data_IF_426966832239
#
_entry.id   IF_426966832239
#
_cell.length_a   1.000
_cell.length_b   1.000
_cell.length_c   1.000
_cell.angle_alpha   90.00
_cell.angle_beta   90.00
_cell.angle_gamma   90.00
#
_symmetry.space_group_name_H-M   'P 1'
#
loop_
_entity.id
_entity.type
_entity.pdbx_description
1 polymer ?
#
# COMPACT_ATOMS: atom_id res chain seq x y z
N UNK A 1 -16.83 -0.38 14.28
CA UNK A 1 -15.58 -1.29 14.40
C UNK A 1 -14.83 -1.22 12.70
N UNK A 2 -15.97 -0.34 11.45
CA UNK A 2 -15.44 -0.26 10.28
C UNK A 2 -15.48 1.28 9.87
N UNK A 3 -15.36 1.64 10.94
CA UNK A 3 -15.48 3.25 9.81
C UNK A 3 -13.77 3.81 9.77
N UNK A 4 -13.45 3.26 9.10
CA UNK A 4 -12.08 3.45 9.55
C UNK A 4 -11.08 3.96 8.49
N UNK A 5 -10.96 2.70 7.26
CA UNK A 5 -9.97 3.25 6.43
C UNK A 5 -10.12 4.47 6.05
N UNK A 6 -11.14 4.58 4.98
CA UNK A 6 -11.65 5.73 4.08
C UNK A 6 -12.22 6.87 4.83
N UNK A 7 -12.79 7.02 5.98
CA UNK A 7 -12.90 7.95 6.66
C UNK A 7 -12.30 8.71 7.63
N UNK A 8 -11.06 7.65 7.92
CA UNK A 8 -9.57 8.57 8.97
C UNK A 8 -8.80 9.38 7.60
N UNK A 9 -8.90 8.78 6.64
CA UNK A 9 -7.52 9.32 5.13
C UNK A 9 -9.04 10.17 4.69
N UNK A 10 -10.34 10.50 4.97
CA UNK A 10 -10.77 11.39 4.07
C UNK A 10 -10.68 12.83 3.91
N UNK A 11 -10.21 13.58 5.12
CA UNK A 11 -10.19 14.76 5.60
C UNK A 11 -8.57 14.76 5.30
N UNK A 12 -7.67 14.41 5.05
CA UNK A 12 -6.61 14.46 4.28
C UNK A 12 -6.23 14.30 2.90
N UNK A 13 -7.31 13.88 1.98
CA UNK A 13 -7.06 13.49 1.04
C UNK A 13 -8.16 14.49 0.04
N UNK A 14 -9.15 15.02 0.83
CA UNK A 14 -10.14 15.55 0.32
C UNK A 14 -10.12 16.40 -0.21
N UNK A 15 -9.07 17.83 0.41
CA UNK A 15 -8.29 19.27 -0.05
C UNK A 15 -7.91 18.83 -1.62
N UNK A 16 -7.21 17.96 -1.82
CA UNK A 16 -5.68 17.52 -2.97
C UNK A 16 -6.39 16.16 -3.95
N UNK A 17 -7.85 16.26 -3.63
CA UNK A 17 -8.44 15.42 -4.53
C UNK A 17 -8.99 15.65 -6.04
N UNK A 18 -9.49 16.98 -6.33
CA UNK A 18 -9.32 17.70 -7.09
C UNK A 18 -8.67 17.74 -8.12
N UNK A 19 -7.25 17.99 -7.45
CA UNK A 19 -5.81 17.87 -8.36
C UNK A 19 -5.84 16.46 -8.99
N UNK A 20 -5.54 15.36 -7.80
CA UNK A 20 -5.39 13.97 -8.58
C UNK A 20 -6.61 13.92 -9.51
N UNK A 21 -7.96 13.73 -9.71
CA UNK A 21 -9.06 13.85 -10.25
C UNK A 21 -8.34 14.24 -11.67
N UNK A 22 -7.48 15.76 -11.96
CA UNK A 22 -7.31 16.83 -13.30
C UNK A 22 -5.65 15.99 -13.55
N UNK A 23 -5.20 15.05 -12.88
CA UNK A 23 -4.25 14.53 -13.11
C UNK A 23 -3.57 12.81 -13.50
N UNK A 24 -4.69 12.11 -12.52
CA UNK A 24 -4.26 10.73 -12.43
C UNK A 24 -5.54 10.31 -13.68
N UNK A 25 -5.37 9.74 -14.72
CA UNK A 25 -6.39 9.13 -15.52
C UNK A 25 -6.95 8.20 -15.54
N UNK A 26 -6.29 7.00 -14.34
CA UNK A 26 -6.77 5.67 -13.65
C UNK A 26 -6.23 5.63 -12.24
N UNK A 27 -6.89 5.21 -11.62
CA UNK A 27 -6.43 5.13 -9.96
C UNK A 27 -6.79 3.48 -9.62
N UNK A 28 -6.12 2.83 -9.09
CA UNK A 28 -6.69 1.22 -8.12
C UNK A 28 -7.10 0.91 -7.27
N UNK A 29 -7.78 1.29 -6.06
CA UNK A 29 -7.68 0.96 -4.79
C UNK A 29 -7.84 -0.90 -5.00
N UNK A 30 -6.66 -1.83 -4.20
CA UNK A 30 -6.91 -2.95 -3.79
C UNK A 30 -7.57 -2.94 -2.26
N UNK A 31 -8.58 -3.59 -1.99
CA UNK A 31 -9.27 -4.29 -0.91
C UNK A 31 -9.43 -5.33 -0.71
N UNK A 32 -9.47 -5.52 0.16
CA UNK A 32 -10.04 -7.05 1.07
C UNK A 32 -11.82 -7.23 0.07
N UNK A 33 -11.90 -7.99 -0.47
CA UNK A 33 -13.14 -8.70 -1.04
C UNK A 33 -14.70 -7.94 -0.40
N UNK A 34 -14.83 -7.96 1.51
CA UNK A 34 -15.69 -7.60 1.56
C UNK A 34 -15.84 -6.25 1.48
N UNK A 35 -14.38 -5.05 1.33
CA UNK A 35 -14.11 -3.82 1.59
C UNK A 35 -14.52 -3.17 0.60
N UNK A 36 -13.81 -3.79 -0.85
CA UNK A 36 -14.38 -3.30 -2.06
C UNK A 36 -15.52 -3.06 -2.49
N UNK A 37 -16.36 -4.09 -2.30
CA UNK A 37 -17.75 -3.92 -2.11
C UNK A 37 -18.37 -2.07 -1.72
N UNK A 38 -17.54 -2.41 -0.02
CA UNK A 38 -18.16 -1.28 0.70
C UNK A 38 -17.86 -0.32 -0.06
N UNK A 39 -16.37 0.32 -0.37
CA UNK A 39 -15.28 1.32 -0.91
C UNK A 39 -16.45 1.68 -1.76
N UNK A 40 -16.68 1.33 -2.89
CA UNK A 40 -17.54 1.83 -4.02
C UNK A 40 -19.09 2.29 -3.50
N UNK A 41 -19.87 1.83 -2.39
CA UNK A 41 -21.02 2.33 -1.77
C UNK A 41 -20.58 3.52 -1.00
N UNK A 42 -19.51 3.76 -0.13
CA UNK A 42 -19.25 4.82 0.21
C UNK A 42 -18.94 6.15 -0.55
N UNK A 43 -17.90 5.60 -1.92
CA UNK A 43 -17.65 6.69 -2.98
C UNK A 43 -19.08 7.03 -3.17
N UNK A 44 -20.14 6.68 -3.26
CA UNK A 44 -21.59 7.23 -3.82
C UNK A 44 -21.98 8.32 -3.09
N UNK A 45 -21.24 8.06 -1.79
CA UNK A 45 -21.96 8.99 -0.72
C UNK A 45 -20.97 10.51 -0.78
N UNK A 46 -19.86 10.39 -0.76
CA UNK A 46 -19.45 11.14 -1.21
C UNK A 46 -19.24 12.01 -2.46
N UNK A 47 -20.06 11.60 -3.22
CA UNK A 47 -20.36 12.32 -4.76
C UNK A 47 -18.75 11.88 -5.69
N UNK A 48 -18.41 10.57 -5.18
CA UNK A 48 -17.15 10.34 -5.96
C UNK A 48 -17.43 9.12 -6.67
N UNK A 49 -17.54 8.79 -7.88
CA UNK A 49 -17.66 7.88 -8.65
C UNK A 49 -16.80 6.77 -8.27
N UNK A 50 -16.90 5.63 -7.65
CA UNK A 50 -16.12 4.11 -7.82
C UNK A 50 -16.13 3.35 -8.24
N UNK A 51 -15.67 2.83 -9.32
CA UNK A 51 -15.76 1.42 -10.20
C UNK A 51 -16.02 0.45 -9.55
N UNK A 52 -16.55 -0.60 -9.05
CA UNK A 52 -15.93 -1.47 -8.56
C UNK A 52 -15.65 -2.75 -10.29
N UNK A 53 -14.36 -3.40 -10.32
CA UNK A 53 -13.94 -3.93 -11.59
C UNK A 53 -13.64 -5.03 -10.84
N UNK A 54 -14.07 -6.09 -12.19
CA UNK A 54 -13.28 -7.23 -11.96
C UNK A 54 -12.30 -8.25 -12.85
N UNK A 55 -12.38 -6.85 -13.79
CA UNK A 55 -11.41 -7.43 -15.35
C UNK A 55 -10.99 -6.14 -15.75
N UNK A 56 -10.06 -6.05 -16.62
CA UNK A 56 -9.40 -4.93 -17.40
C UNK A 56 -10.66 -4.33 -18.30
N UNK A 57 -11.65 -5.08 -18.60
CA UNK A 57 -12.53 -3.99 -19.32
C UNK A 57 -13.67 -3.64 -18.27
N UNK A 58 -13.70 -3.59 -17.07
CA UNK A 58 -15.00 -2.81 -16.29
C UNK A 58 -14.16 -1.49 -15.65
N UNK A 59 -12.94 -0.99 -16.38
CA UNK A 59 -12.28 0.01 -15.68
C UNK A 59 -12.82 0.95 -16.38
N UNK A 60 -13.01 2.32 -15.43
CA UNK A 60 -13.45 3.28 -16.15
C UNK A 60 -12.81 4.73 -15.72
N UNK A 61 -12.52 5.63 -16.65
CA UNK A 61 -11.94 6.97 -15.90
C UNK A 61 -11.86 7.30 -14.51
N UNK A 62 -10.81 7.30 -13.88
CA UNK A 62 -10.78 7.91 -12.32
C UNK A 62 -10.82 7.05 -11.41
N UNK A 63 -11.83 6.82 -10.02
CA UNK A 63 -10.98 5.45 -9.13
C UNK A 63 -12.18 4.33 -9.26
N UNK A 64 -11.01 3.35 -9.36
CA UNK A 64 -11.85 2.22 -9.86
C UNK A 64 -11.09 1.10 -8.26
N UNK A 65 -12.02 0.35 -7.96
CA UNK A 65 -11.60 -1.12 -6.66
C UNK A 65 -11.68 -2.24 -7.15
N UNK A 66 -10.66 -2.82 -6.43
CA UNK A 66 -10.82 -4.40 -6.82
C UNK A 66 -10.35 -5.44 -5.83
N UNK A 67 -10.03 -6.35 -5.82
CA UNK A 67 -9.99 -7.86 -4.62
C UNK A 67 -8.21 -7.88 -5.10
N UNK A 68 -7.80 -8.01 -4.22
CA UNK A 68 -6.34 -8.60 -4.24
C UNK A 68 -6.03 -9.42 -5.19
N UNK A 69 -6.97 -10.28 -4.73
CA UNK A 69 -7.02 -11.59 -6.24
C UNK A 69 -7.43 -11.73 -7.17
N UNK A 70 -8.16 -10.53 -7.55
CA UNK A 70 -8.13 -10.46 -9.27
C UNK A 70 -7.01 -9.51 -9.90
N UNK A 71 -6.13 -9.33 -9.21
CA UNK A 71 -4.63 -8.14 -9.48
C UNK A 71 -4.23 -8.36 -10.99
N UNK A 72 -4.31 -9.98 -11.24
CA UNK A 72 -3.73 -10.67 -12.55
C UNK A 72 -4.17 -10.53 -13.84
N UNK A 73 -5.39 -9.96 -13.65
CA UNK A 73 -6.27 -9.71 -14.75
C UNK A 73 -6.44 -8.31 -15.36
N UNK A 74 -5.38 -7.53 -14.59
CA UNK A 74 -5.09 -6.29 -14.91
C UNK A 74 -3.77 -5.81 -15.58
N UNK A 75 -3.75 -5.02 -16.69
CA UNK A 75 -2.26 -4.31 -16.65
C UNK A 75 -2.08 -3.20 -15.50
N UNK A 76 -1.37 -3.65 -15.19
CA UNK A 76 -0.92 -2.54 -14.09
C UNK A 76 -0.57 -1.31 -14.30
N UNK A 77 0.94 -1.57 -15.75
CA UNK A 77 0.91 -0.19 -16.08
C UNK A 77 0.13 0.86 -16.25
N UNK A 78 -0.91 0.41 -16.28
CA UNK A 78 -2.08 1.68 -17.42
C UNK A 78 -2.56 2.45 -15.85
N UNK A 79 -2.40 1.80 -14.50
CA UNK A 79 -2.50 2.82 -13.48
C UNK A 79 -1.20 4.20 -13.24
N UNK A 80 -2.23 5.25 -13.16
CA UNK A 80 -1.25 6.25 -12.94
C UNK A 80 -1.35 6.51 -10.73
N UNK A 81 -2.14 5.69 -10.41
CA UNK A 81 -1.96 6.04 -9.27
C UNK A 81 -2.57 4.12 -8.63
N UNK A 82 -1.92 3.56 -7.13
CA UNK A 82 -2.61 2.37 -6.60
C UNK A 82 -2.59 3.36 -4.98
N UNK A 83 -3.90 2.71 -4.46
CA UNK A 83 -4.12 2.55 -3.01
C UNK A 83 -3.85 1.26 -2.64
N UNK A 84 -3.16 1.00 -1.24
CA UNK A 84 -3.54 -0.49 -0.85
C UNK A 84 -4.44 -0.16 0.42
N UNK A 85 -5.27 -0.96 0.58
CA UNK A 85 -6.28 -0.86 1.68
C UNK A 85 -6.39 -1.81 2.37
N UNK A 86 -5.89 -1.96 3.59
CA UNK A 86 -5.35 -3.16 4.35
C UNK A 86 -4.28 -4.08 3.84
N UNK A 87 -3.28 -3.18 3.48
CA UNK A 87 -1.67 -3.15 2.99
C UNK A 87 -0.78 -4.59 3.39
N UNK A 88 -1.16 -4.77 4.63
CA UNK A 88 -0.65 -6.04 5.43
C UNK A 88 -0.05 -7.21 4.77
N UNK A 89 -0.99 -7.04 3.60
CA UNK A 89 -0.68 -8.47 2.56
C UNK A 89 1.12 -7.96 2.32
N UNK A 90 1.42 -6.90 2.09
CA UNK A 90 3.01 -6.52 2.44
C UNK A 90 4.21 -7.22 3.00
N UNK A 91 3.54 -7.84 4.36
CA UNK A 91 4.45 -8.28 5.23
C UNK A 91 4.55 -9.67 4.85
N UNK A 92 4.22 -10.33 4.60
CA UNK A 92 4.39 -11.90 3.96
C UNK A 92 5.72 -12.08 2.57
N UNK A 93 6.63 -11.90 3.13
CA UNK A 93 8.04 -12.13 2.31
C UNK A 93 7.60 -13.63 1.36
N UNK A 94 8.07 -13.12 -0.14
CA UNK A 94 7.90 -14.78 -0.80
C UNK A 94 6.70 -14.64 -1.04
N UNK A 95 5.74 -13.65 -0.54
CA UNK A 95 4.08 -14.31 -1.35
C UNK A 95 3.95 -13.82 -2.92
N UNK A 96 3.54 -14.51 -3.47
CA UNK A 96 2.93 -14.42 -5.16
C UNK A 96 2.97 -12.98 -5.31
N UNK A 97 1.83 -12.80 -4.49
CA UNK A 97 0.39 -11.44 -4.53
C UNK A 97 1.61 -10.25 -4.46
N UNK A 98 2.52 -10.47 -3.10
CA UNK A 98 3.66 -9.13 -2.84
C UNK A 98 4.70 -9.02 -3.95
N UNK A 99 5.11 -10.06 -4.47
CA UNK A 99 5.71 -10.14 -5.40
C UNK A 99 5.20 -9.22 -6.76
N UNK A 100 3.74 -10.03 -7.29
CA UNK A 100 3.46 -9.41 -8.44
C UNK A 100 2.75 -7.52 -8.29
N UNK A 101 2.54 -7.12 -6.79
CA UNK A 101 2.47 -6.20 -6.27
C UNK A 101 3.32 -5.05 -6.30
N UNK A 102 4.76 -5.05 -6.07
CA UNK A 102 6.18 -4.40 -6.00
C UNK A 102 6.30 -4.29 -7.69
N UNK A 103 6.75 -5.55 -8.14
CA UNK A 103 6.86 -5.88 -9.85
C UNK A 103 5.86 -4.91 -10.70
N UNK A 104 4.81 -4.96 -10.41
CA UNK A 104 3.18 -4.46 -11.42
C UNK A 104 3.36 -3.01 -11.26
N UNK A 105 4.03 -2.15 -10.09
CA UNK A 105 3.40 -0.85 -9.46
C UNK A 105 4.78 -0.58 -9.14
N UNK A 106 5.51 -0.82 -9.83
CA UNK A 106 7.03 -0.12 -9.78
C UNK A 106 7.48 1.18 -10.12
N UNK A 107 6.87 1.24 -11.14
CA UNK A 107 7.38 2.51 -12.39
C UNK A 107 5.38 3.64 -11.65
N UNK A 108 4.26 3.20 -10.94
CA UNK A 108 3.36 4.06 -10.76
C UNK A 108 3.70 5.27 -9.80
N UNK A 109 3.75 6.47 -10.19
CA UNK A 109 3.98 7.37 -9.51
C UNK A 109 3.24 7.73 -8.28
N UNK A 110 2.21 7.28 -8.49
CA UNK A 110 1.64 7.66 -6.72
C UNK A 110 1.15 6.16 -6.19
N UNK A 111 1.05 6.22 -4.92
CA UNK A 111 1.58 4.91 -4.28
C UNK A 111 0.80 5.05 -2.98
N UNK A 112 -0.11 4.68 -2.15
CA UNK A 112 -0.12 4.39 -0.86
C UNK A 112 -0.73 3.20 -0.17
N UNK A 113 0.21 2.91 0.91
CA UNK A 113 -0.36 1.45 1.87
C UNK A 113 -0.97 2.19 2.95
N UNK A 114 -2.20 1.70 2.96
CA UNK A 114 -3.10 1.83 4.11
C UNK A 114 -3.05 0.66 5.16
N UNK A 115 -2.83 0.35 6.76
CA UNK A 115 -3.28 -0.53 7.86
C UNK A 115 -3.00 -0.33 8.96
N UNK A 116 -4.26 -0.40 9.81
CA UNK A 116 -3.76 0.01 11.14
C UNK A 116 -3.03 -0.96 11.92
N UNK A 117 -2.05 -2.13 11.21
CA UNK A 117 -1.15 -2.96 12.00
C UNK A 117 0.23 -2.92 11.19
N UNK A 118 1.10 -1.92 10.95
CA UNK A 118 2.01 -1.81 9.55
C UNK A 118 3.15 -3.34 10.32
N UNK A 119 3.43 -3.31 11.17
CA UNK A 119 4.53 -3.79 11.99
C UNK A 119 3.99 -4.69 13.39
N UNK A 120 3.05 -5.47 13.39
CA UNK A 120 2.69 -5.77 14.52
C UNK A 120 3.80 -6.57 15.12
N UNK A 121 4.59 -7.68 14.81
CA UNK A 121 5.28 -8.92 14.99
C UNK A 121 6.76 -8.09 15.51
N UNK A 122 7.02 -7.61 14.41
CA UNK A 122 8.33 -7.27 14.11
C UNK A 122 8.56 -5.97 13.45
N UNK A 123 9.43 -4.98 13.62
CA UNK A 123 9.78 -3.74 12.67
C UNK A 123 10.52 -4.33 11.40
N UNK A 124 10.76 -4.97 10.91
CA UNK A 124 11.31 -5.74 9.57
C UNK A 124 10.25 -5.77 8.80
N UNK A 125 8.75 -6.40 8.84
CA UNK A 125 7.67 -5.97 8.35
C UNK A 125 7.41 -4.72 7.66
N UNK A 126 7.72 -3.61 7.93
CA UNK A 126 8.12 -2.24 7.76
C UNK A 126 9.16 -2.32 6.18
N UNK A 127 9.58 -3.18 6.09
CA UNK A 127 10.74 -3.23 4.86
C UNK A 127 9.43 -3.75 3.49
N UNK A 128 8.84 -4.25 3.92
CA UNK A 128 7.77 -4.29 2.85
C UNK A 128 7.02 -2.95 2.18
N UNK A 129 6.52 -2.49 3.08
CA UNK A 129 5.84 -0.92 2.53
C UNK A 129 6.66 -0.19 2.20
N UNK A 130 7.86 -0.37 3.03
CA UNK A 130 9.11 0.85 2.22
C UNK A 130 9.46 0.79 1.37
N UNK A 131 9.59 -1.16 0.71
CA UNK A 131 9.78 -1.77 -0.92
C UNK A 131 8.40 -1.04 -2.03
N UNK A 132 7.14 -1.31 -1.10
CA UNK A 132 5.82 -0.98 -2.22
C UNK A 132 6.50 0.32 -2.52
N UNK A 133 6.19 1.37 -1.56
CA UNK A 133 6.35 3.19 -1.69
C UNK A 133 7.53 3.71 -2.32
N UNK A 134 8.78 2.60 -2.82
CA UNK A 134 9.84 3.12 -3.53
C UNK A 134 10.71 4.12 -2.52
N UNK A 135 10.31 3.75 -1.48
CA UNK A 135 11.40 4.32 0.32
C UNK A 135 12.84 3.77 -0.29
N UNK A 136 13.01 2.82 0.08
CA UNK A 136 13.96 1.76 0.80
C UNK A 136 13.75 0.37 0.68
N UNK A 137 14.68 0.09 -0.50
CA UNK A 137 14.32 -2.02 -0.33
C UNK A 137 14.19 -2.75 0.89
N UNK A 138 13.83 -3.57 1.15
CA UNK A 138 13.69 -4.41 2.65
C UNK A 138 15.00 -5.11 2.58
N UNK A 139 16.35 -5.37 2.09
CA UNK A 139 17.10 -5.71 2.09
C UNK A 139 18.45 -4.44 2.32
N UNK A 140 17.93 -3.60 1.84
CA UNK A 140 19.10 -2.13 2.13
C UNK A 140 18.20 -1.95 3.68
N UNK A 141 17.15 -2.04 3.98
CA UNK A 141 16.44 -1.48 5.40
C UNK A 141 17.22 -2.06 6.16
N UNK A 142 16.96 -3.95 6.39
CA UNK A 142 17.77 -4.99 7.11
C UNK A 142 19.40 -4.41 6.96
N UNK A 143 20.23 -4.53 6.11
CA UNK A 143 22.01 -3.75 6.22
C UNK A 143 22.05 -2.70 6.93
N UNK A 144 21.38 -1.63 7.05
CA UNK A 144 21.17 -0.34 7.37
C UNK A 144 20.92 -0.17 8.47
N UNK A 145 19.73 -0.86 9.59
CA UNK A 145 19.42 -0.65 10.66
C UNK A 145 19.02 -2.14 11.49
N UNK A 146 19.67 -3.32 10.61
CA UNK A 146 19.54 -4.53 11.65
C UNK A 146 20.75 -5.31 11.87
N UNK A 147 21.20 -5.86 12.72
CA UNK A 147 21.80 -7.45 12.16
C UNK A 147 21.57 -8.48 13.02
N UNK A 148 21.75 -9.33 12.10
CA UNK A 148 21.59 -10.74 12.57
C UNK A 148 22.29 -10.74 14.12
N UNK A 149 21.14 -11.82 15.45
CA UNK A 149 21.73 -11.91 16.52
C UNK A 149 22.78 -13.42 16.04
N UNK A 150 23.87 -13.35 16.73
CA UNK A 150 24.65 -14.21 16.36
C UNK A 150 24.53 -15.91 16.36
N UNK A 151 23.65 -16.16 16.77
CA UNK A 151 22.80 -17.76 16.63
C UNK A 151 21.89 -18.03 15.77
N UNK A 152 21.11 -16.98 15.37
CA UNK A 152 19.64 -17.55 14.30
C UNK A 152 19.75 -16.56 13.20
N UNK A 153 20.85 -16.77 12.43
CA UNK A 153 19.88 -16.34 10.67
C UNK A 153 19.16 -15.85 10.23
N UNK A 154 18.04 -16.26 11.00
CA UNK A 154 16.37 -15.83 10.71
C UNK A 154 16.45 -14.80 11.18
N UNK A 155 16.59 -14.36 12.82
CA UNK A 155 16.57 -13.42 13.49
C UNK A 155 17.34 -11.83 13.12
N UNK A 156 16.73 -10.92 12.88
CA UNK A 156 17.10 -10.06 12.68
C UNK A 156 16.66 -8.70 13.89
N UNK A 157 17.66 -8.21 14.39
CA UNK A 157 17.44 -7.33 16.03
C UNK A 157 18.01 -5.58 15.26
N UNK A 158 17.16 -4.68 15.57
CA UNK A 158 17.44 -3.22 15.57
C UNK A 158 18.66 -3.18 16.37
N UNK A 159 19.44 -2.37 15.84
CA UNK A 159 20.47 -1.83 16.40
C UNK A 159 20.52 -0.88 17.29
N UNK A 160 21.15 -0.76 18.45
CA UNK A 160 20.86 0.03 19.65
C UNK A 160 21.06 1.44 19.35
N UNK A 161 22.46 1.74 18.70
CA UNK A 161 22.43 3.53 17.95
C UNK A 161 21.99 3.36 16.44
N UNK A 162 21.50 2.47 15.49
CA UNK A 162 20.35 2.95 14.51
C UNK A 162 19.08 3.26 15.08
N UNK A 163 18.50 3.16 16.28
CA UNK A 163 17.08 3.22 16.65
C UNK A 163 16.88 4.54 16.23
N UNK A 164 17.09 5.56 16.69
CA UNK A 164 17.17 7.53 16.43
C UNK A 164 16.78 7.42 14.52
N UNK A 165 17.94 6.62 14.27
CA UNK A 165 18.34 7.54 12.85
C UNK A 165 16.68 6.23 12.02
N UNK A 166 16.55 4.79 12.30
CA UNK A 166 15.17 3.93 11.60
C UNK A 166 14.06 5.15 12.06
N UNK A 167 13.82 5.34 13.35
CA UNK A 167 12.66 6.13 13.81
C UNK A 167 12.39 7.66 12.68
N UNK A 168 13.21 8.26 12.76
CA UNK A 168 13.30 9.58 11.54
C UNK A 168 13.11 8.97 10.53
N UNK A 169 14.08 8.02 10.23
CA UNK A 169 13.47 7.62 8.56
C UNK A 169 12.41 7.41 8.51
N UNK A 170 11.50 6.42 9.16
CA UNK A 170 10.22 5.88 9.24
C UNK A 170 9.09 7.21 9.18
N UNK A 171 9.45 7.89 10.19
CA UNK A 171 8.25 9.15 9.95
C UNK A 171 8.97 9.87 9.00
N UNK A 172 9.97 10.03 8.25
CA UNK A 172 10.02 10.88 6.97
C UNK A 172 8.90 10.12 5.87
N UNK A 173 8.19 9.27 5.77
CA UNK A 173 7.35 8.70 4.49
C UNK A 173 5.94 7.68 5.13
N UNK A 174 6.09 7.83 6.75
CA UNK A 174 5.07 7.08 7.35
C UNK A 174 4.10 7.98 8.18
N UNK A 175 2.85 7.91 8.39
CA UNK A 175 2.13 9.08 8.78
C UNK A 175 1.08 8.01 10.16
#
# INVERSE_FOLDING_TARGET
>A
FLESSLGSLWPMVKPVWPLIWTLLKIVLILAPLAVAKQTEREGRKFDLPVTFCRTQTDLAPGVNVTNYEMIHKFDLSRFAGVVLDESSILKHIGSSTREALLAGFDQTPYKLACTATPSPNDYTELGGHSAFLNVMSASEMLSTFFFHDGGDTSKWTLMHHARESFWKWVSSWAV
#
